data_IF_306622877635
#
_entry.id   IF_306622877635
#
_cell.length_a   1.000
_cell.length_b   1.000
_cell.length_c   1.000
_cell.angle_alpha   90.00
_cell.angle_beta   90.00
_cell.angle_gamma   90.00
#
_symmetry.space_group_name_H-M   'P 1'
#
loop_
_entity.id
_entity.type
_entity.pdbx_description
1 polymer ?
#
# COMPACT_ATOMS: atom_id res chain seq x y z
N UNK A 1 -49.85 -4.94 42.20
CA UNK A 1 -49.58 -3.73 41.25
C UNK A 1 -48.29 -3.97 41.39
N UNK A 2 -47.42 -4.41 40.75
CA UNK A 2 -46.30 -4.34 40.27
C UNK A 2 -45.62 -3.44 39.78
N UNK A 3 -44.50 -2.64 40.53
CA UNK A 3 -43.81 -1.97 40.04
C UNK A 3 -42.90 -1.93 38.62
N UNK A 4 -42.81 -1.41 37.13
CA UNK A 4 -42.34 -1.01 36.17
C UNK A 4 -41.07 -0.56 36.49
N UNK A 5 -39.70 -1.45 36.61
CA UNK A 5 -38.73 -0.76 36.44
C UNK A 5 -38.14 -0.46 34.96
N UNK A 6 -38.02 1.36 35.11
CA UNK A 6 -37.43 1.76 33.97
C UNK A 6 -36.36 1.86 33.90
N UNK A 7 -35.75 0.92 32.62
CA UNK A 7 -34.20 0.94 32.51
C UNK A 7 -33.87 2.19 31.21
N UNK A 8 -33.01 2.96 32.19
CA UNK A 8 -32.57 4.18 31.56
C UNK A 8 -31.55 3.17 30.29
N UNK A 9 -31.36 4.00 29.05
CA UNK A 9 -30.73 3.66 27.84
C UNK A 9 -28.90 4.13 28.34
N UNK A 10 -27.80 2.97 28.22
CA UNK A 10 -26.79 3.32 28.45
C UNK A 10 -26.33 4.47 27.38
N UNK A 11 -25.86 5.37 28.22
CA UNK A 11 -24.46 7.05 28.50
C UNK A 11 -23.53 5.96 27.90
N UNK A 12 -23.44 5.66 26.74
CA UNK A 12 -21.80 5.05 25.63
C UNK A 12 -21.34 6.92 25.39
N UNK A 13 -20.26 7.06 26.73
CA UNK A 13 -19.43 8.61 25.96
C UNK A 13 -18.79 8.09 24.32
N UNK A 14 -19.38 9.40 23.97
CA UNK A 14 -18.89 10.10 22.51
C UNK A 14 -17.04 10.31 22.70
N UNK A 15 -16.57 10.04 24.28
CA UNK A 15 -15.35 10.69 24.06
C UNK A 15 -14.21 9.39 23.99
N UNK A 16 -14.03 9.37 22.58
CA UNK A 16 -12.12 8.91 22.34
C UNK A 16 -12.25 8.69 20.68
N UNK A 17 -13.04 9.73 20.15
CA UNK A 17 -12.86 9.81 18.68
C UNK A 17 -11.37 10.92 18.40
N UNK A 18 -10.63 10.42 18.33
CA UNK A 18 -8.99 10.97 18.28
C UNK A 18 -9.11 10.95 16.32
N UNK A 19 -9.57 12.81 16.41
CA UNK A 19 -9.50 12.99 15.44
C UNK A 19 -8.02 13.52 14.79
N UNK A 20 -7.65 12.54 13.92
CA UNK A 20 -6.44 12.61 13.22
C UNK A 20 -6.05 13.51 11.77
N UNK A 21 -6.33 14.83 11.90
CA UNK A 21 -6.04 15.77 11.43
C UNK A 21 -4.65 15.58 10.51
N UNK A 22 -4.75 15.39 9.42
CA UNK A 22 -4.19 15.12 8.26
C UNK A 22 -3.55 13.65 7.99
N UNK A 23 -4.24 13.28 7.63
CA UNK A 23 -4.41 11.69 7.06
C UNK A 23 -5.20 10.90 6.37
N UNK A 24 -6.38 12.23 6.15
CA UNK A 24 -7.75 11.79 6.19
C UNK A 24 -7.48 12.38 4.33
N UNK A 25 -7.10 12.96 3.87
CA UNK A 25 -6.86 13.84 2.52
C UNK A 25 -5.92 12.86 1.71
N UNK A 26 -5.16 11.93 2.06
CA UNK A 26 -3.84 11.31 1.94
C UNK A 26 -4.03 10.15 0.66
N UNK A 27 -4.86 9.75 0.57
CA UNK A 27 -5.01 8.97 -0.62
C UNK A 27 -5.82 8.59 -2.00
N UNK A 28 -5.51 8.75 -2.97
CA UNK A 28 -6.65 8.69 -4.38
C UNK A 28 -7.85 7.76 -3.93
N UNK A 29 -8.86 8.48 -4.39
CA UNK A 29 -10.23 7.83 -4.42
C UNK A 29 -9.97 6.51 -4.76
N UNK A 30 -9.45 6.36 -6.16
CA UNK A 30 -9.07 5.14 -6.47
C UNK A 30 -8.55 3.88 -5.63
N UNK A 31 -7.70 4.33 -4.92
CA UNK A 31 -7.03 3.85 -4.05
C UNK A 31 -7.83 3.26 -2.17
N UNK A 32 -8.08 3.71 -1.65
CA UNK A 32 -9.64 4.17 -0.79
C UNK A 32 -10.69 3.37 -1.60
N UNK A 33 -10.89 3.24 -2.76
CA UNK A 33 -12.19 2.42 -3.00
C UNK A 33 -11.18 0.83 -3.21
N UNK A 34 -10.37 0.87 -3.63
CA UNK A 34 -9.19 -0.78 -3.48
C UNK A 34 -9.43 -1.16 -2.39
N UNK A 35 -8.97 -0.23 -1.25
CA UNK A 35 -8.95 -1.11 0.49
C UNK A 35 -10.27 -1.30 0.58
N UNK A 36 -11.09 0.23 0.93
CA UNK A 36 -12.66 -0.52 1.11
C UNK A 36 -13.50 -2.11 0.83
N UNK A 37 -12.86 -2.22 -0.67
CA UNK A 37 -13.60 -3.00 -1.33
C UNK A 37 -12.67 -4.43 -1.05
N UNK A 38 -11.52 -4.40 -0.38
CA UNK A 38 -11.03 -5.49 0.54
C UNK A 38 -11.33 -5.46 2.24
N UNK A 39 -12.05 -4.77 2.37
CA UNK A 39 -12.36 -4.94 3.98
C UNK A 39 -13.97 -5.90 3.74
N UNK A 40 -14.04 -6.49 5.33
CA UNK A 40 -15.23 -7.50 5.35
C UNK A 40 -16.41 -5.58 6.00
N UNK A 41 -17.79 -6.23 5.98
CA UNK A 41 -18.86 -5.29 6.43
C UNK A 41 -18.28 -4.51 7.24
N UNK A 42 -17.74 -5.19 8.70
CA UNK A 42 -17.29 -4.10 9.75
C UNK A 42 -16.21 -3.77 9.65
N UNK A 43 -15.05 -4.00 8.87
CA UNK A 43 -13.77 -2.96 8.33
C UNK A 43 -14.56 -1.97 7.86
N UNK A 44 -15.54 -1.87 6.71
CA UNK A 44 -15.69 -0.81 5.75
C UNK A 44 -16.62 0.06 6.43
N UNK A 45 -17.64 -0.36 7.20
CA UNK A 45 -18.25 0.24 8.73
C UNK A 45 -17.19 1.13 9.20
N UNK A 46 -16.16 0.80 9.96
CA UNK A 46 -15.03 1.42 10.47
C UNK A 46 -14.39 2.44 9.74
N UNK A 47 -13.71 2.01 8.51
CA UNK A 47 -13.16 2.64 7.95
C UNK A 47 -14.17 4.27 7.35
N UNK A 48 -15.64 4.00 6.82
CA UNK A 48 -16.35 5.24 6.34
C UNK A 48 -15.96 6.38 7.82
N UNK A 49 -16.11 5.79 9.20
CA UNK A 49 -15.97 6.57 10.43
C UNK A 49 -14.55 7.61 10.73
N UNK A 50 -13.32 7.00 9.54
CA UNK A 50 -12.41 7.69 9.08
C UNK A 50 -11.93 8.96 8.98
N UNK A 51 -12.98 8.99 7.80
CA UNK A 51 -12.84 10.72 7.52
C UNK A 51 -14.30 10.49 6.08
N UNK A 52 -14.71 12.07 6.43
CA UNK A 52 -15.67 12.18 5.09
C UNK A 52 -15.67 11.50 4.27
N UNK A 53 -14.27 11.35 3.24
CA UNK A 53 -14.06 11.19 1.95
C UNK A 53 -14.22 9.60 2.01
N UNK A 54 -13.82 8.89 3.01
CA UNK A 54 -14.12 7.85 3.11
C UNK A 54 -15.46 7.68 2.94
N UNK A 55 -16.41 8.19 4.17
CA UNK A 55 -17.77 8.06 4.34
C UNK A 55 -18.84 8.14 3.30
N UNK A 56 -18.19 9.15 2.50
CA UNK A 56 -18.88 9.28 1.19
C UNK A 56 -18.73 8.10 -0.20
N UNK A 57 -17.50 7.59 -0.12
CA UNK A 57 -17.15 6.56 -0.81
C UNK A 57 -17.93 5.29 -0.48
N UNK A 58 -18.49 5.40 0.60
CA UNK A 58 -18.91 3.71 1.70
C UNK A 58 -20.10 3.91 1.53
N UNK A 59 -20.75 5.25 1.34
CA UNK A 59 -22.51 5.45 1.86
C UNK A 59 -22.95 6.37 0.49
N UNK A 60 -22.74 6.41 -0.11
CA UNK A 60 -23.51 7.94 -0.68
C UNK A 60 -23.45 8.20 -2.71
N UNK A 61 -22.93 7.23 -2.75
CA UNK A 61 -22.35 6.88 -4.42
C UNK A 61 -22.52 5.87 -5.13
N UNK A 62 -22.61 5.73 -6.57
CA UNK A 62 -22.96 4.68 -6.95
C UNK A 62 -21.70 4.20 -6.74
N UNK A 63 -20.86 4.06 -6.78
CA UNK A 63 -19.20 3.56 -5.94
C UNK A 63 -19.17 2.70 -4.77
N UNK A 64 -20.26 3.19 -3.55
CA UNK A 64 -20.81 2.47 -2.53
C UNK A 64 -21.32 1.57 -2.54
N UNK A 65 -21.89 1.65 -3.74
CA UNK A 65 -22.73 0.10 -4.29
C UNK A 65 -22.06 -0.72 -5.04
N UNK A 66 -21.17 -0.52 -5.54
CA UNK A 66 -19.83 -1.52 -5.87
C UNK A 66 -19.20 -1.96 -4.67
N UNK A 67 -18.88 -1.44 -4.06
CA UNK A 67 -18.25 -1.84 -2.58
C UNK A 67 -19.02 -2.78 -1.79
N UNK A 68 -20.03 -2.15 -0.85
CA UNK A 68 -21.08 -3.19 -0.45
C UNK A 68 -21.66 -4.52 -1.34
N UNK A 69 -21.94 -4.39 -2.74
CA UNK A 69 -21.86 -5.23 -3.58
C UNK A 69 -21.18 -6.12 -3.67
N UNK A 70 -19.92 -6.08 -3.44
CA UNK A 70 -18.49 -7.11 -3.58
C UNK A 70 -18.36 -7.33 -2.00
N UNK A 71 -18.00 -6.68 -1.24
CA UNK A 71 -18.16 -7.13 0.03
C UNK A 71 -19.12 -8.26 0.97
N UNK A 72 -20.81 -7.78 0.43
CA UNK A 72 -21.95 -8.75 0.29
C UNK A 72 -21.53 -9.86 -0.10
N UNK A 73 -21.28 -9.69 -2.11
CA UNK A 73 -20.77 -10.63 -2.62
C UNK A 73 -19.29 -11.32 -1.57
N UNK A 74 -18.52 -11.10 -1.69
CA UNK A 74 -17.86 -11.72 -0.66
C UNK A 74 -18.06 -12.56 0.90
N UNK A 75 -19.12 -11.76 1.59
CA UNK A 75 -19.42 -12.50 2.36
C UNK A 75 -20.61 -13.83 2.39
N UNK A 76 -21.67 -13.85 1.14
CA UNK A 76 -22.20 -14.02 0.96
C UNK A 76 -21.63 -15.49 0.06
N UNK A 77 -20.48 -15.32 -0.53
CA UNK A 77 -19.76 -16.37 -1.54
C UNK A 77 -18.69 -17.25 -0.38
N UNK A 78 -18.16 -16.35 0.69
CA UNK A 78 -17.20 -16.80 1.25
C UNK A 78 -17.82 -17.29 3.36
N UNK A 79 -19.10 -16.45 3.35
CA UNK A 79 -19.28 -17.48 5.15
C UNK A 79 -20.40 -18.07 4.84
N UNK A 80 -20.46 -19.18 3.88
CA UNK A 80 -21.83 -19.62 4.12
C UNK A 80 -21.80 -21.07 3.12
N UNK A 81 -20.92 -21.70 3.51
CA UNK A 81 -21.13 -23.25 3.05
C UNK A 81 -22.44 -23.63 3.20
N UNK A 82 -22.71 -23.37 4.68
CA UNK A 82 -24.24 -23.21 4.90
C UNK A 82 -25.54 -22.64 4.34
N UNK A 83 -25.55 -22.26 3.97
CA UNK A 83 -26.60 -21.33 3.06
C UNK A 83 -26.46 -21.59 1.45
N UNK A 84 -25.47 -21.91 1.37
CA UNK A 84 -25.34 -22.57 -0.17
C UNK A 84 -25.73 -24.08 -0.18
N UNK A 85 -25.13 -24.76 1.16
CA UNK A 85 -25.82 -26.11 1.32
C UNK A 85 -27.36 -26.36 1.38
N UNK A 86 -27.50 -25.09 1.92
CA UNK A 86 -29.48 -25.20 2.00
C UNK A 86 -29.99 -25.20 0.81
N UNK A 87 -29.45 -24.41 -0.41
CA UNK A 87 -29.83 -24.25 -1.89
C UNK A 87 -29.33 -25.24 -2.44
N UNK A 88 -28.96 -26.23 -2.08
CA UNK A 88 -27.92 -27.80 -2.70
C UNK A 88 -26.74 -27.26 -3.71
N UNK A 89 -26.55 -26.31 -3.53
CA UNK A 89 -24.80 -26.32 -4.01
C UNK A 89 -23.50 -26.48 -3.22
N UNK A 90 -22.71 -27.61 -4.25
CA UNK A 90 -21.31 -27.86 -3.04
C UNK A 90 -20.07 -27.16 -3.87
N UNK A 91 -19.45 -26.30 -3.30
CA UNK A 91 -18.47 -25.49 -3.72
C UNK A 91 -16.97 -26.02 -2.59
N UNK A 92 -16.31 -26.53 -3.57
CA UNK A 92 -14.91 -26.65 -2.70
C UNK A 92 -13.80 -25.75 -3.93
N UNK A 93 -13.56 -24.35 -2.75
CA UNK A 93 -12.21 -23.87 -2.77
C UNK A 93 -10.94 -24.02 -1.41
N UNK A 94 -9.67 -24.17 -1.88
CA UNK A 94 -9.07 -24.44 -1.12
C UNK A 94 -8.95 -23.32 -0.05
N UNK A 95 -9.01 -23.56 1.38
CA UNK A 95 -9.29 -22.41 1.83
C UNK A 95 -7.30 -21.87 2.44
N UNK A 96 -7.43 -20.38 1.79
CA UNK A 96 -6.48 -19.35 2.45
C UNK A 96 -7.38 -18.51 3.21
N UNK A 97 -7.05 -18.63 4.43
CA UNK A 97 -7.87 -17.63 4.99
C UNK A 97 -7.30 -16.40 5.14
N UNK A 98 -7.34 -15.34 4.15
CA UNK A 98 -6.86 -13.95 4.04
C UNK A 98 -7.05 -12.99 5.34
N UNK A 99 -7.78 -13.09 5.88
CA UNK A 99 -8.49 -12.71 7.16
C UNK A 99 -7.45 -12.87 8.21
N UNK A 100 -7.55 -14.27 8.32
CA UNK A 100 -6.04 -14.86 9.43
C UNK A 100 -4.78 -14.42 9.00
N UNK A 101 -4.02 -14.53 7.61
CA UNK A 101 -2.92 -13.99 7.02
C UNK A 101 -3.01 -12.80 7.28
N UNK A 102 -3.98 -11.78 7.18
CA UNK A 102 -3.83 -9.99 7.70
C UNK A 102 -3.43 -10.23 8.99
N UNK A 103 -4.53 -11.03 10.05
CA UNK A 103 -4.47 -10.61 10.99
C UNK A 103 -3.09 -10.96 11.84
N UNK A 104 -2.87 -12.46 11.10
CA UNK A 104 -1.18 -12.50 11.69
C UNK A 104 0.32 -12.24 11.09
N UNK A 105 0.09 -11.25 9.90
CA UNK A 105 0.84 -9.92 9.59
C UNK A 105 0.71 -9.43 10.49
N UNK A 106 -0.29 -9.00 10.86
CA UNK A 106 -0.83 -7.17 11.87
C UNK A 106 0.05 -7.79 13.24
N UNK A 107 -0.24 -8.62 13.75
CA UNK A 107 -0.01 -9.54 14.92
C UNK A 107 2.03 -9.48 15.06
N UNK A 108 2.25 -9.90 14.24
CA UNK A 108 4.17 -10.76 13.64
C UNK A 108 4.16 -9.52 13.84
N UNK A 109 3.57 -8.07 13.07
CA UNK A 109 4.32 -6.87 12.88
C UNK A 109 4.06 -5.65 14.43
N UNK A 110 3.19 -6.11 15.34
CA UNK A 110 2.98 -5.85 16.60
C UNK A 110 3.89 -5.97 17.68
N UNK A 111 4.22 -7.93 17.81
CA UNK A 111 5.07 -8.34 18.26
C UNK A 111 6.70 -8.26 18.44
N UNK A 112 7.03 -8.17 17.17
CA UNK A 112 8.44 -8.72 16.77
C UNK A 112 9.03 -7.15 16.01
N UNK A 113 8.39 -6.54 16.24
CA UNK A 113 8.84 -5.35 15.36
C UNK A 113 9.31 -4.14 16.34
N UNK A 114 10.08 -3.43 16.27
CA UNK A 114 11.28 -2.60 17.31
C UNK A 114 10.07 -1.45 17.59
N UNK A 115 9.61 -1.36 18.65
CA UNK A 115 8.59 -0.28 19.22
C UNK A 115 8.87 1.37 18.71
N UNK A 116 9.60 1.58 18.06
CA UNK A 116 10.74 2.60 18.33
C UNK A 116 10.44 2.91 16.39
N UNK A 117 9.53 2.26 15.85
CA UNK A 117 9.59 2.44 14.15
C UNK A 117 8.23 2.22 13.48
N UNK A 118 8.27 3.38 12.98
CA UNK A 118 6.62 3.88 13.25
C UNK A 118 5.83 3.05 11.96
N UNK A 119 4.41 3.05 12.59
CA UNK A 119 3.35 2.11 11.68
C UNK A 119 3.05 2.62 10.40
N UNK A 120 3.40 4.02 9.68
CA UNK A 120 2.94 4.70 9.06
C UNK A 120 3.86 4.37 7.76
N UNK A 121 4.31 3.16 7.55
CA UNK A 121 5.56 2.26 6.91
C UNK A 121 5.01 0.88 6.28
N UNK A 122 3.31 0.66 6.26
CA UNK A 122 3.35 -0.21 5.55
C UNK A 122 1.85 0.47 4.72
N UNK A 123 2.34 0.14 3.17
CA UNK A 123 1.18 0.14 2.15
C UNK A 123 0.62 -0.22 1.68
N UNK A 124 -0.44 -0.58 1.07
CA UNK A 124 -0.91 -1.77 -0.06
C UNK A 124 -0.46 -1.51 -1.63
N UNK A 125 0.39 -2.24 -1.90
CA UNK A 125 0.66 -2.64 -3.36
C UNK A 125 -0.16 -3.43 -4.27
N UNK A 126 -1.12 -2.30 -4.64
CA UNK A 126 -2.27 -3.08 -5.04
C UNK A 126 -1.86 -3.74 -6.64
N UNK A 127 -2.08 -5.15 -7.03
CA UNK A 127 -1.93 -5.30 -9.10
C UNK A 127 -2.65 -5.09 -9.75
N UNK A 128 -3.72 -3.97 -9.11
CA UNK A 128 -4.52 -3.07 -10.28
C UNK A 128 -4.94 -2.03 -9.67
N UNK A 129 -4.57 -1.00 -10.54
CA UNK A 129 -5.37 0.52 -10.73
C UNK A 129 -6.55 0.08 -11.29
N UNK A 130 -7.81 0.96 -10.36
CA UNK A 130 -9.09 1.01 -11.37
C UNK A 130 -9.44 2.32 -11.74
N UNK A 131 -10.17 2.87 -12.55
CA UNK A 131 -9.71 4.36 -13.15
C UNK A 131 -11.08 4.68 -12.81
N UNK A 132 -11.04 5.56 -11.90
CA UNK A 132 -12.54 6.25 -11.26
C UNK A 132 -13.36 6.76 -12.33
N UNK A 133 -12.64 7.88 -13.51
CA UNK A 133 -13.61 8.12 -15.14
C UNK A 133 -13.72 6.72 -15.73
N UNK A 134 -13.32 5.54 -15.82
CA UNK A 134 -13.71 4.71 -16.94
C UNK A 134 -14.31 3.71 -16.36
N UNK A 135 -14.36 3.16 -14.59
CA UNK A 135 -14.44 1.86 -13.81
C UNK A 135 -13.40 0.47 -14.20
N UNK A 136 -12.50 0.97 -15.46
CA UNK A 136 -12.01 -0.17 -16.18
C UNK A 136 -10.32 -0.27 -14.87
N UNK A 137 -10.76 -1.63 -14.56
CA UNK A 137 -9.24 -2.19 -13.93
C UNK A 137 -8.15 -2.08 -14.89
N UNK A 138 -7.14 -1.72 -14.57
CA UNK A 138 -5.69 -2.07 -15.17
C UNK A 138 -4.73 -2.63 -14.49
N UNK A 139 -3.86 -2.80 -14.90
CA UNK A 139 -2.46 -3.91 -14.24
C UNK A 139 -1.66 -2.71 -13.37
N UNK A 140 -1.15 -2.32 -12.26
CA UNK A 140 -0.41 -1.73 -11.62
C UNK A 140 0.46 -1.85 -12.22
N UNK A 141 1.34 -0.74 -13.11
CA UNK A 141 3.00 -0.82 -13.00
C UNK A 141 4.12 0.28 -12.92
N UNK A 142 5.33 0.59 -12.81
CA UNK A 142 5.76 2.00 -12.57
C UNK A 142 4.62 3.31 -13.47
N UNK A 143 4.77 2.54 -14.67
CA UNK A 143 4.35 4.07 -15.42
C UNK A 143 2.86 4.01 -15.41
N UNK A 144 2.11 3.21 -14.89
CA UNK A 144 0.64 3.70 -14.68
C UNK A 144 0.72 4.02 -13.08
N UNK A 145 1.29 3.97 -11.52
CA UNK A 145 1.10 4.66 -10.91
C UNK A 145 1.99 5.86 -10.68
N UNK A 146 2.49 6.23 -11.59
CA UNK A 146 3.25 7.21 -12.10
C UNK A 146 1.99 8.15 -12.91
N UNK A 147 1.50 7.85 -13.88
CA UNK A 147 0.20 8.74 -14.27
C UNK A 147 -0.57 8.75 -13.63
N UNK A 148 -1.11 7.86 -12.51
CA UNK A 148 -2.40 8.12 -11.66
C UNK A 148 -1.66 9.12 -10.29
N UNK A 149 -0.84 8.94 -10.03
CA UNK A 149 -0.10 10.08 -8.89
C UNK A 149 0.52 11.16 -8.78
N UNK A 150 1.33 11.24 -10.22
CA UNK A 150 1.70 12.05 -10.38
C UNK A 150 0.99 13.72 -10.56
N UNK A 151 -0.15 14.15 -11.62
CA UNK A 151 -0.77 14.99 -11.39
C UNK A 151 -1.05 15.14 -9.89
N UNK A 152 -1.49 14.56 -9.16
CA UNK A 152 -2.10 14.74 -7.71
C UNK A 152 -0.83 15.46 -6.43
N UNK A 153 0.52 14.93 -7.10
CA UNK A 153 1.60 15.47 -6.07
C UNK A 153 2.24 17.28 -6.07
N UNK A 154 1.31 17.98 -6.64
CA UNK A 154 1.37 19.12 -6.96
C UNK A 154 2.02 19.80 -8.19
N UNK A 155 2.07 21.25 -8.00
CA UNK A 155 2.55 21.78 -9.47
C UNK A 155 3.82 21.74 -10.18
N UNK A 156 4.69 20.90 -9.08
CA UNK A 156 6.07 21.53 -9.12
C UNK A 156 6.69 19.98 -9.60
N UNK A 157 5.65 18.96 -9.37
CA UNK A 157 6.06 17.32 -9.84
C UNK A 157 5.46 17.20 -11.22
N UNK A 158 6.61 16.48 -11.89
CA UNK A 158 5.67 16.68 -13.39
C UNK A 158 4.62 15.64 -13.53
N UNK A 159 3.90 15.37 -14.34
CA UNK A 159 2.70 14.79 -14.49
C UNK A 159 2.84 13.48 -14.55
N UNK A 160 3.91 12.95 -14.65
CA UNK A 160 4.16 11.47 -14.78
C UNK A 160 4.59 10.82 -13.18
N UNK A 161 4.66 11.89 -12.57
CA UNK A 161 5.36 11.60 -10.69
C UNK A 161 7.25 11.03 -10.79
N UNK A 162 7.43 11.38 -12.34
CA UNK A 162 9.02 10.95 -12.14
C UNK A 162 9.84 12.21 -12.80
N UNK A 163 11.03 12.60 -11.84
CA UNK A 163 11.72 13.90 -12.41
C UNK A 163 12.60 13.08 -13.45
N UNK A 164 12.87 11.92 -13.16
CA UNK A 164 13.74 11.22 -14.32
C UNK A 164 13.37 9.46 -14.43
N UNK A 165 13.33 8.39 -15.66
CA UNK A 165 12.99 7.38 -15.79
C UNK A 165 14.22 6.94 -16.28
N UNK A 166 15.23 6.29 -16.03
CA UNK A 166 16.44 5.59 -17.55
C UNK A 166 15.96 5.16 -18.18
N UNK A 167 15.68 5.69 -19.93
CA UNK A 167 14.92 4.97 -20.78
C UNK A 167 15.31 3.58 -21.01
N UNK A 168 16.02 2.54 -20.41
CA UNK A 168 16.60 1.20 -20.50
C UNK A 168 15.36 0.47 -19.66
N UNK A 169 15.86 1.59 -18.28
CA UNK A 169 14.54 0.66 -17.34
C UNK A 169 13.43 0.87 -17.88
N UNK A 170 13.08 2.10 -17.65
CA UNK A 170 11.72 2.37 -18.42
C UNK A 170 10.93 1.14 -19.37
N UNK A 171 12.26 0.85 -20.83
CA UNK A 171 11.50 0.32 -21.63
C UNK A 171 11.51 -0.96 -20.81
N UNK A 172 12.65 -1.74 -20.41
CA UNK A 172 12.63 -3.25 -19.90
C UNK A 172 11.80 -3.39 -18.48
N UNK A 173 11.28 -2.56 -17.16
CA UNK A 173 10.56 -2.29 -16.18
C UNK A 173 9.79 -2.02 -16.35
N UNK A 174 9.35 -0.35 -17.26
CA UNK A 174 8.02 0.12 -16.68
C UNK A 174 7.03 0.20 -17.14
N UNK A 175 6.68 -1.33 -17.50
CA UNK A 175 5.44 -1.64 -17.75
C UNK A 175 5.13 -3.18 -17.54
N UNK A 176 5.86 -3.11 -16.27
CA UNK A 176 6.11 -4.71 -15.77
C UNK A 176 5.26 -4.40 -14.16
N UNK A 177 4.41 -5.46 -14.37
CA UNK A 177 3.25 -5.20 -13.06
C UNK A 177 3.63 -6.49 -12.22
N UNK A 178 3.23 -6.13 -10.89
CA UNK A 178 2.87 -6.69 -9.69
C UNK A 178 2.04 -8.09 -10.03
N UNK A 179 2.63 -9.41 -9.68
CA UNK A 179 1.77 -10.54 -10.14
C UNK A 179 0.66 -10.61 -8.79
N UNK A 180 0.83 -10.46 -8.07
CA UNK A 180 -0.24 -10.10 -6.87
C UNK A 180 -0.02 -8.86 -6.43
N UNK A 181 -1.47 -8.51 -5.39
CA UNK A 181 -1.85 -7.39 -4.33
C UNK A 181 -1.11 -7.58 -3.50
N UNK A 182 -0.41 -7.18 -2.41
CA UNK A 182 0.39 -7.31 -1.20
C UNK A 182 0.44 -6.07 -0.22
N UNK A 183 0.15 -6.72 0.90
CA UNK A 183 0.91 -5.28 1.77
C UNK A 183 2.40 -5.48 1.90
N UNK A 184 3.07 -4.05 1.68
CA UNK A 184 4.73 -3.79 1.79
C UNK A 184 5.13 -3.07 2.87
N UNK A 185 5.60 -3.52 4.08
CA UNK A 185 6.32 -2.58 4.84
C UNK A 185 7.90 -2.39 4.09
N UNK A 186 8.39 -0.97 4.24
CA UNK A 186 9.18 -0.62 3.87
C UNK A 186 9.93 0.44 4.60
N UNK A 187 11.42 -0.22 4.74
CA UNK A 187 12.01 1.08 5.96
C UNK A 187 12.20 2.16 5.91
N UNK A 188 11.98 3.38 6.69
CA UNK A 188 11.50 4.69 6.70
C UNK A 188 13.19 5.34 6.40
N UNK A 189 14.50 4.42 6.04
CA UNK A 189 15.82 5.03 5.49
C UNK A 189 16.15 3.20 5.09
N UNK A 190 17.27 3.66 4.27
CA UNK A 190 18.46 2.48 4.38
C UNK A 190 18.78 1.67 5.34
N UNK A 191 19.17 0.93 5.64
CA UNK A 191 19.77 -0.40 6.87
C UNK A 191 21.06 0.96 7.15
N UNK A 192 21.20 1.04 8.56
CA UNK A 192 22.10 1.46 8.73
C UNK A 192 23.70 0.58 8.52
N UNK A 193 24.76 1.41 8.06
CA UNK A 193 26.04 0.68 7.44
C UNK A 193 26.05 0.23 6.11
N UNK A 194 24.63 -0.09 5.69
CA UNK A 194 24.15 -0.48 3.99
C UNK A 194 24.82 0.10 3.15
N UNK A 195 24.90 1.26 3.52
CA UNK A 195 25.73 2.99 2.49
C UNK A 195 26.80 1.84 2.09
N UNK A 196 27.35 2.24 0.52
CA UNK A 196 28.50 1.83 -0.08
C UNK A 196 28.77 0.53 -0.04
N UNK A 197 28.05 -0.60 0.49
CA UNK A 197 28.41 -1.72 0.31
C UNK A 197 27.72 -2.27 -0.91
N UNK A 198 28.40 -3.36 -1.48
CA UNK A 198 28.17 -4.01 -2.77
C UNK A 198 26.92 -4.46 -2.15
N UNK A 199 26.02 -5.43 -3.49
CA UNK A 199 25.01 -5.53 -3.39
C UNK A 199 24.47 -6.59 -2.73
N UNK A 200 25.18 -7.61 -3.13
CA UNK A 200 25.39 -8.76 -2.35
C UNK A 200 25.49 -9.07 -1.06
N UNK A 201 26.21 -7.88 -0.33
CA UNK A 201 26.41 -7.91 1.64
C UNK A 201 25.02 -7.33 1.25
N UNK A 202 24.30 -6.20 0.79
CA UNK A 202 22.75 -5.40 1.35
C UNK A 202 21.55 -6.36 1.13
N UNK A 203 21.68 -7.60 0.26
CA UNK A 203 20.54 -8.20 0.12
C UNK A 203 20.92 -9.60 1.43
N UNK A 204 22.13 -9.64 2.03
CA UNK A 204 22.43 -10.39 3.06
C UNK A 204 22.20 -9.56 4.16
N UNK A 205 22.25 -8.39 3.80
CA UNK A 205 21.83 -7.31 5.53
C UNK A 205 20.04 -6.81 5.53
N UNK A 206 19.64 -6.99 4.28
CA UNK A 206 18.35 -6.94 4.08
C UNK A 206 17.44 -8.88 4.78
N UNK A 207 18.24 -9.69 4.35
CA UNK A 207 17.86 -10.91 5.24
C UNK A 207 17.85 -10.86 6.53
N UNK A 208 19.08 -10.63 6.80
CA UNK A 208 19.45 -10.53 8.46
C UNK A 208 18.19 -9.29 8.90
N UNK A 209 17.62 -8.60 8.63
CA UNK A 209 16.82 -7.58 8.73
C UNK A 209 14.83 -8.38 8.61
N UNK A 210 15.17 -9.17 8.40
CA UNK A 210 13.88 -10.08 8.46
C UNK A 210 12.87 -9.40 7.01
N UNK A 211 13.77 -8.82 5.95
CA UNK A 211 13.10 -9.18 4.69
C UNK A 211 13.67 -9.26 3.14
N UNK A 212 13.49 -8.49 2.55
CA UNK A 212 14.66 -8.45 1.10
C UNK A 212 14.71 -7.42 0.24
N UNK A 213 15.39 -7.12 -0.33
CA UNK A 213 15.79 -6.09 -1.65
C UNK A 213 14.12 -5.79 -2.23
N UNK A 214 13.88 -4.82 -2.41
CA UNK A 214 12.21 -4.37 -2.95
C UNK A 214 12.73 -4.67 -4.63
N UNK A 215 11.65 -5.25 -5.12
CA UNK A 215 11.67 -5.34 -6.70
C UNK A 215 10.92 -3.73 -7.10
N UNK A 216 11.02 -3.40 -8.01
CA UNK A 216 11.01 -1.88 -8.80
C UNK A 216 9.88 -1.25 -8.96
N UNK A 217 8.87 -2.49 -9.06
CA UNK A 217 7.28 -1.58 -8.95
C UNK A 217 6.61 -1.56 -7.25
N UNK A 218 7.31 -2.25 -6.44
CA UNK A 218 6.65 -2.18 -4.92
C UNK A 218 7.82 -0.89 -4.29
N UNK A 219 9.13 -0.63 -5.01
CA UNK A 219 9.39 0.36 -4.69
C UNK A 219 8.75 1.89 -4.89
N UNK A 220 8.80 2.17 -6.37
CA UNK A 220 8.19 2.57 -6.84
C UNK A 220 6.69 3.49 -6.45
N UNK A 221 5.86 2.80 -6.17
CA UNK A 221 4.70 2.56 -5.86
C UNK A 221 4.67 2.87 -3.96
N UNK A 222 5.62 2.27 -3.32
CA UNK A 222 5.19 2.79 -1.77
C UNK A 222 5.70 4.47 -1.67
N UNK A 223 6.80 4.28 -2.76
CA UNK A 223 7.52 5.72 -2.36
C UNK A 223 6.75 6.85 -2.83
N UNK A 224 6.20 6.66 -4.16
CA UNK A 224 5.22 7.48 -4.32
C UNK A 224 3.63 7.69 -3.84
N UNK A 225 3.13 6.69 -3.56
CA UNK A 225 1.98 6.61 -2.35
C UNK A 225 2.16 7.32 -1.12
N UNK A 226 3.45 7.32 -0.66
CA UNK A 226 4.08 7.76 1.07
C UNK A 226 4.35 9.30 0.73
N UNK A 227 4.66 9.82 -0.38
CA UNK A 227 4.85 11.36 -0.71
C UNK A 227 3.53 11.68 -0.86
N UNK A 228 2.62 11.36 -1.05
CA UNK A 228 1.30 11.65 -2.06
C UNK A 228 0.36 11.70 -0.44
N UNK A 229 0.62 10.50 0.50
CA UNK A 229 0.21 10.63 0.97
C UNK A 229 -0.07 11.29 2.97
N UNK A 230 1.94 11.80 2.59
CA UNK A 230 2.03 12.47 4.18
C UNK A 230 2.88 14.15 3.32
N UNK A 231 3.27 14.27 2.29
CA UNK A 231 3.97 14.98 2.00
C UNK A 231 5.10 14.61 2.08
N UNK A 232 5.73 13.78 2.56
CA UNK A 232 6.85 13.62 3.10
C UNK A 232 7.49 12.21 2.49
N UNK A 233 9.34 12.52 2.73
CA UNK A 233 10.32 11.59 1.73
C UNK A 233 9.81 10.06 2.45
N UNK A 234 9.56 9.39 1.86
CA UNK A 234 9.59 7.57 2.60
C UNK A 234 11.06 7.77 2.70
N UNK A 235 12.40 7.99 2.32
CA UNK A 235 13.63 7.53 2.85
C UNK A 235 14.72 9.23 2.52
N UNK A 236 15.91 8.90 3.19
CA UNK A 236 16.74 10.79 3.19
C UNK A 236 17.19 10.73 1.69
N UNK A 237 18.04 11.35 1.16
CA UNK A 237 18.09 12.11 -0.38
C UNK A 237 19.40 11.09 -0.45
N UNK A 238 19.13 9.58 -0.63
CA UNK A 238 19.88 8.37 -0.43
C UNK A 238 18.89 8.01 -1.55
N UNK A 239 19.54 6.74 -2.40
CA UNK A 239 19.19 5.99 -3.57
C UNK A 239 18.99 4.31 -2.75
N UNK A 240 18.16 3.85 -2.96
CA UNK A 240 17.69 2.62 -2.38
C UNK A 240 17.81 1.55 -3.54
N UNK A 241 18.50 0.23 -3.47
CA UNK A 241 18.54 -0.66 -4.78
C UNK A 241 17.09 -1.24 -4.64
N UNK A 242 16.99 -1.63 -5.74
CA UNK A 242 15.96 -2.70 -6.30
C UNK A 242 16.89 -3.89 -6.69
N UNK A 243 15.65 -5.17 -6.98
CA UNK A 243 15.83 -6.38 -7.19
C UNK A 243 16.77 -6.66 -9.03
N UNK A 244 15.76 -5.57 -9.87
CA UNK A 244 16.35 -5.55 -11.23
C UNK A 244 17.64 -4.88 -11.82
N UNK A 245 17.92 -5.41 -12.63
CA UNK A 245 19.17 -4.75 -13.00
C UNK A 245 19.11 -4.91 -14.81
N UNK A 246 19.98 -4.20 -15.46
CA UNK A 246 20.02 -4.09 -17.01
C UNK A 246 21.85 -4.42 -17.40
N UNK A 247 21.60 -5.54 -17.96
CA UNK A 247 23.42 -6.23 -18.16
C UNK A 247 23.68 -6.39 -16.85
N UNK A 248 24.84 -5.60 -16.24
CA UNK A 248 25.53 -5.83 -15.16
C UNK A 248 25.40 -4.85 -14.17
N UNK A 249 24.26 -3.66 -14.70
CA UNK A 249 24.05 -2.72 -13.33
C UNK A 249 22.76 -2.45 -12.76
N UNK A 250 22.80 -2.67 -11.27
CA UNK A 250 21.60 -2.70 -11.10
C UNK A 250 20.53 -1.29 -10.57
N UNK A 251 19.11 -1.85 -11.12
CA UNK A 251 18.72 -0.56 -10.77
C UNK A 251 18.30 0.01 -9.32
N UNK A 252 18.31 1.37 -9.42
CA UNK A 252 17.86 2.36 -8.18
C UNK A 252 17.40 3.46 -7.87
N UNK A 253 16.33 3.56 -6.91
CA UNK A 253 15.25 4.62 -6.44
C UNK A 253 15.75 5.19 -5.84
N UNK A 254 15.81 7.08 -5.95
CA UNK A 254 16.08 8.15 -5.36
C UNK A 254 15.09 8.50 -4.29
N UNK A 255 14.76 9.03 -3.03
CA UNK A 255 13.86 9.10 -2.60
C UNK A 255 13.06 10.34 -3.68
N UNK A 256 11.68 11.10 -3.05
CA UNK A 256 10.89 11.61 -4.06
C UNK A 256 11.36 13.28 -3.58
N UNK A 257 11.81 13.84 -4.83
CA UNK A 257 12.27 15.29 -5.12
C UNK A 257 10.62 15.71 -5.16
N UNK A 258 10.64 17.30 -4.69
CA UNK A 258 9.35 18.06 -5.78
C UNK A 258 9.49 17.98 -6.95
N UNK A 259 10.33 17.79 -7.63
CA UNK A 259 10.45 17.76 -9.19
C UNK A 259 9.92 16.05 -9.62
N UNK A 260 9.51 15.28 -8.44
CA UNK A 260 9.48 14.07 -8.69
C UNK A 260 10.27 12.89 -8.33
N UNK A 261 10.02 11.61 -8.60
CA UNK A 261 10.76 10.02 -8.18
C UNK A 261 11.86 10.16 -9.74
N UNK A 262 12.90 9.89 -9.29
CA UNK A 262 14.11 9.32 -9.88
C UNK A 262 14.52 7.67 -10.17
N UNK A 263 14.20 7.36 -10.76
CA UNK A 263 14.65 5.75 -11.43
C UNK A 263 15.85 5.86 -12.20
N UNK A 264 16.88 5.38 -11.90
CA UNK A 264 18.10 5.03 -12.59
C UNK A 264 19.22 4.11 -12.05
N UNK A 265 20.11 3.98 -13.18
CA UNK A 265 21.09 2.80 -12.94
C UNK A 265 22.08 3.14 -11.71
N UNK A 266 23.16 2.06 -11.28
CA UNK A 266 23.98 2.12 -10.32
C UNK A 266 25.47 2.19 -11.22
N UNK A 267 25.34 3.00 -11.93
CA UNK A 267 27.18 3.31 -12.07
C UNK A 267 27.82 3.98 -11.60
N UNK A 268 29.12 3.57 -11.20
CA UNK A 268 30.04 3.86 -9.97
C UNK A 268 30.07 5.14 -10.40
N UNK A 269 29.66 5.97 -11.61
CA UNK A 269 30.32 7.24 -12.25
C UNK A 269 29.77 8.76 -11.29
N UNK A 270 29.12 8.04 -10.07
CA UNK A 270 28.32 8.76 -9.15
C UNK A 270 29.02 8.29 -7.91
N UNK A 271 30.29 8.15 -7.57
CA UNK A 271 31.25 7.59 -6.10
C UNK A 271 30.82 8.50 -4.86
N UNK A 272 29.82 9.71 -5.39
CA UNK A 272 29.62 10.58 -4.68
C UNK A 272 27.70 10.44 -3.90
N UNK A 273 27.05 9.53 -4.72
CA UNK A 273 25.86 9.36 -4.14
C UNK A 273 25.72 8.39 -3.21
N UNK A 274 25.40 8.25 -2.10
CA UNK A 274 24.87 7.14 -1.03
C UNK A 274 23.72 6.33 -1.80
N UNK A 275 24.21 5.33 -1.52
CA UNK A 275 23.18 3.62 -2.38
C UNK A 275 23.08 3.09 -1.22
N UNK A 276 21.80 2.58 -0.51
CA UNK A 276 21.73 1.61 0.63
C UNK A 276 20.57 0.76 -0.07
N UNK A 277 20.15 -0.47 1.03
CA UNK A 277 19.24 -0.72 0.50
C UNK A 277 18.07 -0.66 1.72
N UNK A 278 16.91 -0.27 1.16
CA UNK A 278 15.55 -0.51 2.59
C UNK A 278 15.21 -1.58 1.85
N UNK A 279 14.56 -2.13 3.09
CA UNK A 279 14.16 -3.44 3.33
C UNK A 279 12.70 -3.84 3.08
N UNK A 280 12.47 -4.16 2.60
CA UNK A 280 10.51 -4.72 2.14
C UNK A 280 10.57 -6.02 2.42
N UNK A 281 9.32 -6.30 3.22
CA UNK A 281 9.00 -7.39 3.39
C UNK A 281 7.27 -7.54 3.12
N UNK A 282 7.05 -8.25 2.08
CA UNK A 282 5.45 -8.78 1.50
C UNK A 282 4.72 -9.53 2.70
N UNK A 283 3.39 -9.56 2.84
CA UNK A 283 2.80 -10.14 3.22
C UNK A 283 1.20 -10.84 2.63
#
# INVERSE_FOLDING_TARGET
>A
MEATQVLSPLNLREDDAMQVEGFEEALPLEMIFQILLRCDHVGALKASRVCKSWQALSTDSSTAQDIWKNIFYKELVFAGEREWGELGYKVTLPERDYRQVTLEALKWAHDKWPKNWDRKMMFFCPKEIVSLATGVAAPASPVKIGAVIGPLLGPDCNATGYRYFWPKALQAHGGKTLQESCWVYMTPDVIPDSTWKDYGTQCDMAKAFGGGVTDLPSVVTGTLLKDYATGKRLFSDIFTLCQESIGRVQLVVESFAPSGLRVNHDLSFFDIVKRGVVVVRKF
#
